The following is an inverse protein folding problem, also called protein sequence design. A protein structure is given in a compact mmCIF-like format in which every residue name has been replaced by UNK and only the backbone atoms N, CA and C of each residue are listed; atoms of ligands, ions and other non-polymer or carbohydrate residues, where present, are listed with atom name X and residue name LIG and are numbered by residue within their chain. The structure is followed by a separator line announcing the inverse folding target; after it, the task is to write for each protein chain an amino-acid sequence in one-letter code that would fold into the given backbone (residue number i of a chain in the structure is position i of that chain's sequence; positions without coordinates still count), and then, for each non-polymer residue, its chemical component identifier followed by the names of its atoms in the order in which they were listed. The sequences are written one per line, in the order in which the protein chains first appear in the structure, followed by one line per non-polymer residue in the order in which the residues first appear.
data_IF_244386471698
#
_entry.id   IF_244386471698
#
_cell.length_a   1.000
_cell.length_b   1.000
_cell.length_c   1.000
_cell.angle_alpha   90.00
_cell.angle_beta   90.00
_cell.angle_gamma   90.00
#
_symmetry.space_group_name_H-M   'P 1'
#
loop_
_entity.id
_entity.type
_entity.pdbx_description
1 polymer ?
#
# COMPACT_ATOMS: atom_id res chain seq x y z
N UNK A 1 5.35 24.45 -17.91
CA UNK A 1 5.05 23.30 -16.25
C UNK A 1 4.00 22.33 -17.10
N UNK A 2 4.22 21.08 -17.50
CA UNK A 2 3.42 20.76 -18.04
C UNK A 2 3.09 20.34 -16.75
N UNK A 3 1.56 19.77 -16.80
CA UNK A 3 0.54 18.94 -16.17
C UNK A 3 1.15 17.69 -15.98
N UNK A 4 1.84 16.93 -15.26
CA UNK A 4 2.13 15.75 -15.11
C UNK A 4 1.15 15.03 -13.80
N UNK A 5 -0.37 14.34 -14.75
CA UNK A 5 -0.96 13.50 -14.23
C UNK A 5 -0.66 12.81 -14.05
N UNK A 6 -0.86 12.14 -12.30
CA UNK A 6 -0.85 10.80 -12.00
C UNK A 6 -2.22 10.06 -12.20
N UNK A 7 -1.56 8.73 -11.61
CA UNK A 7 -3.15 7.79 -11.22
C UNK A 7 -2.64 6.80 -10.71
N UNK A 8 -3.83 6.08 -9.84
CA UNK A 8 -3.78 5.02 -9.16
C UNK A 8 -4.01 3.94 -9.79
N UNK A 9 -3.67 2.70 -10.16
CA UNK A 9 -3.96 1.63 -10.28
C UNK A 9 -4.06 0.19 -9.54
N UNK A 10 -5.08 -0.72 -9.08
CA UNK A 10 -4.93 -1.87 -9.17
C UNK A 10 -3.16 -2.72 -9.48
N UNK A 11 -2.56 -3.67 -8.84
CA UNK A 11 -1.53 -4.31 -9.25
C UNK A 11 -2.36 -5.45 -10.32
N UNK A 12 -1.82 -5.93 -11.42
CA UNK A 12 -2.44 -6.43 -12.09
C UNK A 12 -1.22 -7.20 -12.93
N UNK A 13 -1.54 -8.67 -13.17
CA UNK A 13 -0.09 -9.97 -13.81
C UNK A 13 0.20 -9.08 -14.77
N UNK A 14 0.03 -8.16 -15.37
CA UNK A 14 0.74 -7.41 -16.72
C UNK A 14 1.37 -6.75 -16.60
N UNK A 15 1.49 -6.02 -14.92
CA UNK A 15 2.49 -5.27 -14.63
C UNK A 15 3.75 -5.09 -14.68
N UNK A 16 4.83 -4.51 -15.33
CA UNK A 16 6.34 -4.70 -15.33
C UNK A 16 6.94 -3.85 -14.09
N UNK A 17 7.24 -5.01 -12.68
CA UNK A 17 7.89 -4.36 -11.89
C UNK A 17 9.31 -4.30 -11.64
N UNK A 18 9.96 -5.27 -12.63
CA UNK A 18 11.69 -5.24 -12.50
C UNK A 18 12.17 -4.10 -12.39
N UNK A 19 11.82 -2.86 -13.29
CA UNK A 19 12.12 -1.25 -13.04
C UNK A 19 12.35 -0.57 -11.93
N UNK A 20 11.25 -1.18 -10.75
CA UNK A 20 10.88 -0.02 -9.54
C UNK A 20 11.52 -0.62 -8.51
N UNK A 21 12.50 0.51 -8.03
CA UNK A 21 13.67 0.98 -6.47
C UNK A 21 13.21 1.71 -5.59
N UNK A 22 12.83 1.54 -4.22
CA UNK A 22 13.08 2.18 -3.45
C UNK A 22 14.24 1.87 -2.38
N UNK A 23 13.78 3.05 -1.51
CA UNK A 23 14.90 3.07 0.04
C UNK A 23 15.09 1.68 0.54
N UNK A 24 14.00 1.00 0.79
CA UNK A 24 13.55 -0.22 1.67
C UNK A 24 13.47 -1.44 0.66
N UNK A 25 14.69 -2.03 0.58
CA UNK A 25 14.51 -3.11 -0.45
C UNK A 25 13.59 -4.63 0.34
N UNK A 26 12.93 -4.20 1.54
CA UNK A 26 11.77 -5.36 1.83
C UNK A 26 11.19 -4.89 1.15
N UNK A 27 10.32 -3.58 0.70
CA UNK A 27 9.36 -2.71 -0.26
C UNK A 27 9.43 -3.35 -1.47
N UNK A 28 10.92 -3.34 -1.90
CA UNK A 28 11.32 -4.22 -3.11
C UNK A 28 10.89 -5.35 -3.77
N UNK A 29 11.31 -6.27 -2.63
CA UNK A 29 11.11 -7.43 -3.03
C UNK A 29 9.64 -7.67 -3.14
N UNK A 30 8.96 -7.42 -1.74
CA UNK A 30 7.81 -7.36 -1.51
C UNK A 30 6.79 -6.98 -2.98
N UNK A 31 7.07 -6.17 -3.69
CA UNK A 31 6.48 -5.48 -4.69
C UNK A 31 6.84 -6.71 -5.92
N UNK A 32 8.06 -7.08 -6.03
CA UNK A 32 8.14 -7.87 -6.97
C UNK A 32 8.20 -9.35 -7.17
N UNK A 33 7.96 -10.00 -5.83
CA UNK A 33 8.22 -11.58 -5.61
C UNK A 33 6.87 -11.83 -4.61
N UNK A 34 6.12 -11.21 -4.25
CA UNK A 34 4.80 -11.27 -3.09
C UNK A 34 4.10 -10.56 -3.62
N UNK A 35 3.62 -9.48 -3.82
CA UNK A 35 2.20 -8.45 -4.02
C UNK A 35 1.35 -9.07 -4.47
N UNK A 36 1.63 -9.63 -6.12
CA UNK A 36 0.28 -10.57 -6.91
C UNK A 36 0.02 -11.93 -6.18
N UNK A 37 1.19 -12.39 -5.33
CA UNK A 37 0.13 -14.03 -4.46
C UNK A 37 -0.76 -13.41 -3.79
N UNK A 38 -0.36 -12.10 -3.12
CA UNK A 38 -1.42 -11.78 -1.71
C UNK A 38 -2.77 -10.62 -2.56
N UNK A 39 -2.24 -10.81 -3.81
CA UNK A 39 -3.56 -9.44 -4.28
C UNK A 39 -4.83 -10.96 -4.46
N UNK A 40 -3.78 -12.14 -5.29
CA UNK A 40 -4.55 -13.48 -5.35
C UNK A 40 -5.59 -14.03 -4.39
N UNK A 41 -4.66 -13.76 -3.25
CA UNK A 41 -5.52 -14.76 -1.58
C UNK A 41 -6.41 -13.58 -0.79
N UNK A 42 -6.19 -12.08 -1.80
CA UNK A 42 -7.24 -11.38 -0.88
C UNK A 42 -6.14 -10.91 0.49
N UNK A 43 -4.59 -11.49 0.60
CA UNK A 43 -4.35 -11.31 2.44
C UNK A 43 -4.06 -9.66 1.63
N UNK A 44 -4.00 -8.68 0.92
CA UNK A 44 -3.75 -7.13 0.60
C UNK A 44 -3.72 -7.06 -0.60
N UNK A 45 -4.53 -5.86 -0.74
CA UNK A 45 -4.79 -5.28 -1.82
C UNK A 45 -3.72 -3.87 -2.32
N UNK A 46 -2.61 -4.11 -3.61
CA UNK A 46 -1.31 -3.76 -3.50
C UNK A 46 -1.91 -2.51 -4.91
N UNK A 47 -1.99 -1.03 -4.09
CA UNK A 47 -2.27 -0.04 -5.16
C UNK A 47 -1.01 0.74 -5.96
N UNK A 48 -0.80 0.96 -6.99
CA UNK A 48 0.35 1.16 -7.64
C UNK A 48 0.10 2.70 -8.16
N UNK A 49 1.37 3.75 -7.72
CA UNK A 49 1.41 4.97 -8.59
C UNK A 49 1.71 5.04 -9.97
N UNK A 50 1.40 6.11 -10.64
CA UNK A 50 1.67 6.38 -11.66
C UNK A 50 1.86 7.74 -12.38
N UNK A 51 2.56 7.75 -13.60
CA UNK A 51 2.54 9.07 -14.37
C UNK A 51 1.72 9.01 -15.37
N UNK A 52 0.23 9.48 -15.54
CA UNK A 52 -0.49 9.24 -17.06
C UNK A 52 0.69 9.46 -18.15
N UNK A 53 0.36 8.51 -18.84
CA UNK A 53 0.89 8.13 -20.47
C UNK A 53 2.61 7.15 -20.09
N UNK A 54 2.79 7.22 -19.36
CA UNK A 54 3.78 6.46 -18.59
C UNK A 54 3.43 5.21 -18.00
N UNK A 55 5.09 4.18 -18.10
CA UNK A 55 4.98 3.12 -17.66
C UNK A 55 5.31 2.70 -16.36
N UNK A 56 6.27 3.97 -15.97
CA UNK A 56 7.09 3.61 -14.60
C UNK A 56 6.27 3.87 -13.26
N UNK A 57 6.48 2.95 -12.56
CA UNK A 57 5.73 2.60 -11.16
C UNK A 57 6.22 4.04 -10.52
N UNK A 58 5.96 5.21 -9.96
CA UNK A 58 6.11 6.23 -8.99
C UNK A 58 6.81 5.72 -7.47
N UNK A 59 5.90 5.14 -7.13
CA UNK A 59 4.64 4.24 -5.89
C UNK A 59 3.93 2.94 -5.80
N UNK A 60 4.59 2.90 -4.42
CA UNK A 60 3.14 2.18 -4.35
C UNK A 60 2.62 2.29 -2.70
N UNK A 61 1.05 1.00 -2.54
CA UNK A 61 0.84 0.91 -0.56
C UNK A 61 0.21 0.04 -0.75
N UNK A 62 -0.05 -1.06 0.21
CA UNK A 62 -0.74 -2.01 0.34
C UNK A 62 -1.94 -1.15 1.48
N UNK A 63 -2.74 -1.96 1.20
CA UNK A 63 -4.28 -2.27 2.57
C UNK A 63 -4.93 -3.34 2.41
N UNK A 64 -5.47 -3.42 4.10
CA UNK A 64 -5.60 -4.80 4.47
C UNK A 64 -6.74 -4.49 5.41
N UNK A 65 -8.08 -5.56 5.47
CA UNK A 65 -8.56 -5.45 6.64
C UNK A 65 -7.96 -5.82 7.87
N UNK A 66 -8.14 -5.20 9.05
CA UNK A 66 -7.29 -5.17 10.38
C UNK A 66 -8.41 -5.16 11.60
N UNK A 67 -8.41 -5.55 12.53
CA UNK A 67 -8.79 -4.91 13.52
C UNK A 67 -7.99 -4.81 15.01
N UNK A 68 -8.36 -4.02 15.71
CA UNK A 68 -7.56 -3.46 16.85
C UNK A 68 -7.83 -3.76 18.29
N UNK A 69 -7.31 -4.57 18.89
CA UNK A 69 -8.22 -5.19 20.18
C UNK A 69 -8.07 -3.52 21.00
N UNK A 70 -9.19 -3.01 21.40
CA UNK A 70 -10.40 -1.93 21.93
C UNK A 70 -8.37 -1.90 23.48
N UNK A 71 -8.20 -2.63 23.71
CA UNK A 71 -7.22 -2.87 24.89
C UNK A 71 -5.83 -1.73 24.58
N UNK A 72 -5.42 -2.28 23.53
CA UNK A 72 -4.16 -2.15 22.75
C UNK A 72 -4.57 -0.22 22.50
N UNK A 73 -5.49 0.33 22.44
CA UNK A 73 -5.69 1.57 22.12
C UNK A 73 -5.25 2.70 23.42
N UNK A 74 -4.58 3.95 23.08
CA UNK A 74 -4.77 5.08 24.15
C UNK A 74 -5.73 5.29 24.50
N UNK A 75 -5.84 5.47 25.68
CA UNK A 75 -7.42 6.31 26.61
C UNK A 75 -7.82 6.91 26.21
N UNK A 76 -7.40 7.85 25.77
CA UNK A 76 -7.64 9.00 25.31
C UNK A 76 -8.61 9.18 23.48
N UNK A 77 -8.21 7.84 22.86
CA UNK A 77 -9.09 7.52 21.92
C UNK A 77 -10.48 6.25 22.48
N UNK A 78 -9.81 5.28 23.15
CA UNK A 78 -10.86 4.51 23.38
C UNK A 78 -12.14 5.18 24.01
N UNK A 79 -12.05 5.98 24.66
CA UNK A 79 -13.26 6.77 25.53
C UNK A 79 -14.11 7.56 24.56
N UNK A 80 -13.66 7.70 22.98
CA UNK A 80 -14.82 8.16 21.74
C UNK A 80 -14.64 7.49 21.12
N UNK A 81 -14.41 5.91 20.88
CA UNK A 81 -14.86 4.59 20.26
C UNK A 81 -16.12 4.07 20.99
N UNK A 82 -16.82 3.13 20.54
CA UNK A 82 -17.76 2.21 20.98
C UNK A 82 -17.08 0.96 21.60
N UNK A 83 -17.57 0.39 22.47
CA UNK A 83 -16.95 -0.14 23.61
C UNK A 83 -17.07 -1.82 23.14
N UNK A 84 -17.03 -1.66 21.67
CA UNK A 84 -16.65 -3.02 21.26
C UNK A 84 -15.37 -3.70 21.28
N UNK A 85 -14.84 -5.07 21.56
CA UNK A 85 -13.44 -5.29 22.01
C UNK A 85 -12.61 -5.47 20.54
N UNK A 86 -13.27 -5.05 19.44
CA UNK A 86 -12.27 -5.27 18.28
C UNK A 86 -12.98 -3.97 17.78
N UNK A 87 -11.72 -2.86 17.32
CA UNK A 87 -12.07 -2.02 16.59
C UNK A 87 -11.88 -1.90 15.08
N UNK A 88 -12.78 -1.85 14.00
CA UNK A 88 -12.03 -2.41 12.35
C UNK A 88 -11.35 -1.16 12.17
N UNK A 89 -10.27 -1.90 11.74
CA UNK A 89 -9.45 -0.48 10.62
C UNK A 89 -9.21 -1.28 9.98
N UNK A 90 -8.30 -0.28 8.71
CA UNK A 90 -7.48 -0.65 8.08
C UNK A 90 -6.10 -0.14 7.82
N UNK A 91 -5.31 -1.53 7.52
CA UNK A 91 -3.58 -1.30 7.97
C UNK A 91 -3.25 -0.90 6.16
N UNK A 92 -2.37 0.29 6.60
CA UNK A 92 -1.37 0.60 5.68
C UNK A 92 -0.57 -0.21 6.07
N UNK A 93 0.04 -1.37 4.98
CA UNK A 93 1.09 -2.49 5.67
C UNK A 93 2.97 -1.59 5.01
N UNK A 94 2.14 -1.01 3.42
CA UNK A 94 3.72 -0.52 3.03
C UNK A 94 3.18 0.52 2.38
N UNK A 95 4.10 1.44 2.39
CA UNK A 95 3.94 2.98 1.26
C UNK A 95 5.21 3.26 1.03
N UNK A 96 5.47 3.60 0.11
CA UNK A 96 7.03 4.04 -0.48
C UNK A 96 6.46 4.57 -1.71
N UNK A 97 7.89 5.34 -2.16
CA UNK A 97 8.41 5.79 -3.85
C UNK A 97 9.42 5.19 -4.07
N UNK A 98 9.04 5.39 -5.49
CA UNK A 98 10.62 5.08 -6.27
C UNK A 98 11.86 5.53 -5.70
N UNK A 99 13.30 5.51 -5.92
CA UNK A 99 13.72 6.62 -5.58
C UNK A 99 13.88 7.87 -6.50
N UNK A 100 13.61 7.02 -7.66
CA UNK A 100 13.56 8.77 -8.92
C UNK A 100 12.79 9.61 -8.63
N UNK A 101 11.55 9.34 -7.50
CA UNK A 101 10.65 10.59 -7.51
C UNK A 101 10.26 10.55 -5.91
N UNK A 102 11.63 10.41 -5.85
CA UNK A 102 11.54 11.11 -3.75
C UNK A 102 11.90 12.52 -3.69
#
# INVERSE_FOLDING_TARGET
MENVGYRFSLLEKSDGLSGFSCRNNVFDDYLKERAGQDMRRRAATVVLLRIRNQADIVGYYTIGSFGIALTELPDAMRKRLPQYPVVPAVLIGRLTLDHRYE
#
